data_IF_230582994421
#
_entry.id   IF_230582994421
#
_cell.length_a   1.000
_cell.length_b   1.000
_cell.length_c   1.000
_cell.angle_alpha   90.00
_cell.angle_beta   90.00
_cell.angle_gamma   90.00
#
_symmetry.space_group_name_H-M   'P 1'
#
loop_
_entity.id
_entity.type
_entity.pdbx_description
1 polymer ?
#
# COMPACT_ATOMS: atom_id res chain seq x y z
N UNK A 1 4.46 -22.29 15.72
CA UNK A 1 4.31 -22.34 14.65
C UNK A 1 5.28 -20.94 14.77
N UNK A 2 6.30 -21.13 14.03
CA UNK A 2 7.34 -19.20 14.08
C UNK A 2 6.00 -18.45 13.03
N UNK A 3 6.06 -18.50 11.79
CA UNK A 3 5.08 -17.56 10.91
C UNK A 3 4.02 -18.38 10.45
N UNK A 4 2.56 -17.42 10.74
CA UNK A 4 1.22 -17.52 10.87
C UNK A 4 0.55 -16.41 10.10
N UNK A 5 -0.49 -17.03 9.25
CA UNK A 5 -0.92 -15.73 7.94
C UNK A 5 -2.60 -16.26 9.47
N UNK A 6 -3.00 -15.51 9.35
CA UNK A 6 -4.79 -14.70 9.66
C UNK A 6 -5.49 -14.07 8.75
N UNK A 7 -6.42 -14.38 7.97
CA UNK A 7 -7.25 -13.59 7.90
C UNK A 7 -8.56 -13.19 8.29
N UNK A 8 -8.69 -11.94 8.79
CA UNK A 8 -9.63 -10.43 8.97
C UNK A 8 -10.61 -10.24 8.18
N UNK A 9 -12.07 -10.61 7.90
CA UNK A 9 -13.27 -9.97 7.58
C UNK A 9 -13.44 -8.48 8.19
N UNK A 10 -13.12 -7.57 7.41
CA UNK A 10 -13.51 -5.68 7.92
C UNK A 10 -14.50 -5.51 6.39
N UNK A 11 -15.56 -5.37 6.99
CA UNK A 11 -17.10 -5.24 6.13
C UNK A 11 -17.13 -6.45 4.87
N UNK A 12 -17.03 -5.81 3.50
CA UNK A 12 -16.85 -6.40 2.73
C UNK A 12 -15.08 -7.15 2.21
N UNK A 13 -14.57 -6.83 3.14
CA UNK A 13 -12.73 -7.02 2.51
C UNK A 13 -11.99 -7.98 3.55
N UNK A 14 -11.12 -8.54 2.90
CA UNK A 14 -10.40 -9.28 3.63
C UNK A 14 -8.86 -8.97 4.06
N UNK A 15 -8.62 -8.89 4.96
CA UNK A 15 -7.11 -8.37 5.63
C UNK A 15 -6.22 -9.47 5.57
N UNK A 16 -5.30 -9.39 5.53
CA UNK A 16 -4.41 -10.77 5.69
C UNK A 16 -3.10 -9.98 6.93
N UNK A 17 -3.51 -10.80 8.16
CA UNK A 17 -2.32 -10.55 9.00
C UNK A 17 -1.03 -11.54 9.22
N UNK A 18 -0.11 -10.99 9.01
CA UNK A 18 1.03 -11.83 8.83
C UNK A 18 2.00 -12.04 9.94
N UNK A 19 2.62 -12.52 10.75
CA UNK A 19 3.40 -12.67 12.42
C UNK A 19 4.37 -13.51 12.09
N UNK A 20 5.60 -13.25 12.99
CA UNK A 20 6.69 -14.04 12.96
C UNK A 20 6.87 -13.75 14.63
N UNK A 21 6.08 -15.49 15.35
CA UNK A 21 5.98 -15.24 17.08
C UNK A 21 7.20 -15.14 17.48
N UNK A 22 8.40 -15.52 16.87
CA UNK A 22 9.64 -15.67 17.92
C UNK A 22 10.46 -14.18 18.07
N UNK A 23 10.07 -13.29 16.72
CA UNK A 23 10.52 -11.68 16.97
C UNK A 23 9.43 -10.94 17.00
N UNK A 24 7.91 -11.28 17.81
CA UNK A 24 6.85 -10.28 18.03
C UNK A 24 6.87 -9.61 16.54
N UNK A 25 7.55 -9.52 15.63
CA UNK A 25 7.14 -8.90 13.84
C UNK A 25 5.96 -9.16 13.41
N UNK A 26 5.21 -8.34 12.78
CA UNK A 26 3.89 -8.54 12.32
C UNK A 26 3.63 -7.30 11.21
N UNK A 27 2.98 -7.69 9.94
CA UNK A 27 2.24 -7.13 8.90
C UNK A 27 0.87 -7.41 9.12
N UNK A 28 0.08 -6.49 8.88
CA UNK A 28 -1.07 -6.59 7.89
C UNK A 28 -1.55 -5.50 6.56
N UNK A 29 -1.70 -6.51 5.66
CA UNK A 29 -1.88 -6.22 4.19
C UNK A 29 -3.43 -6.40 3.72
N UNK A 30 -3.86 -5.43 2.96
CA UNK A 30 -5.34 -5.34 2.27
C UNK A 30 -5.44 -5.02 1.11
N UNK A 31 -5.77 -6.35 0.48
CA UNK A 31 -5.35 -7.53 -1.24
C UNK A 31 -6.32 -6.18 -1.80
N UNK A 32 -7.28 -6.57 -1.44
CA UNK A 32 -8.77 -5.74 -2.35
C UNK A 32 -8.44 -3.90 -2.32
N UNK A 33 -7.20 -3.19 -2.07
CA UNK A 33 -7.28 -1.78 -1.82
C UNK A 33 -5.94 -1.78 -2.11
N UNK A 34 -5.10 -1.76 -3.46
CA UNK A 34 -3.88 -1.58 -4.11
C UNK A 34 -2.87 -2.81 -3.45
N UNK A 35 -3.20 -3.65 -2.68
CA UNK A 35 -2.34 -4.50 -1.70
C UNK A 35 -1.55 -3.86 -0.63
N UNK A 36 -2.34 -3.13 -0.22
CA UNK A 36 -1.75 -1.59 0.65
C UNK A 36 -1.14 -2.73 1.92
N UNK A 37 0.01 -2.52 2.53
CA UNK A 37 1.20 -2.50 3.39
C UNK A 37 0.18 -1.58 4.49
N UNK A 38 -0.77 -1.73 5.53
CA UNK A 38 -1.07 -0.82 5.99
C UNK A 38 -0.97 -0.50 7.66
N UNK A 39 0.14 -1.93 8.20
CA UNK A 39 0.56 -1.81 9.34
C UNK A 39 2.07 -2.36 9.51
N UNK A 40 2.66 -2.21 9.29
CA UNK A 40 4.12 -3.05 10.02
C UNK A 40 4.24 -2.63 11.12
N UNK A 41 4.73 -3.52 12.10
CA UNK A 41 5.60 -3.68 13.51
C UNK A 41 7.10 -4.52 13.47
N UNK A 42 7.67 -3.87 13.69
CA UNK A 42 9.32 -4.49 13.88
C UNK A 42 9.62 -4.44 15.25
N UNK A 43 10.69 -5.16 15.70
CA UNK A 43 11.15 -5.30 16.70
C UNK A 43 12.42 -4.04 16.64
N UNK A 44 12.09 -3.43 17.68
CA UNK A 44 12.95 -1.88 17.74
C UNK A 44 13.22 -1.55 19.17
N UNK A 45 14.69 -1.92 19.39
CA UNK A 45 15.05 -1.82 21.05
C UNK A 45 14.06 -2.99 21.59
N UNK A 46 14.25 -4.13 21.14
CA UNK A 46 13.52 -5.65 22.12
C UNK A 46 11.83 -5.03 22.13
N UNK A 47 11.38 -4.14 21.41
CA UNK A 47 9.68 -4.08 21.69
C UNK A 47 9.17 -3.94 20.10
N UNK A 48 8.36 -4.71 19.81
CA UNK A 48 7.70 -4.44 18.21
C UNK A 48 6.80 -2.86 18.36
N UNK A 49 7.49 -1.97 17.42
CA UNK A 49 6.96 -0.74 17.29
C UNK A 49 6.33 -0.33 15.65
N UNK A 50 5.21 0.24 15.51
CA UNK A 50 4.63 0.57 14.33
C UNK A 50 5.80 1.13 13.24
N UNK A 51 5.94 0.87 12.19
CA UNK A 51 7.14 1.60 11.23
C UNK A 51 6.21 2.26 10.23
N UNK A 52 5.27 1.49 9.97
CA UNK A 52 4.02 2.38 9.12
C UNK A 52 3.02 3.19 9.63
N UNK A 53 2.67 4.23 9.17
CA UNK A 53 1.64 4.68 9.65
C UNK A 53 0.44 4.56 8.57
N UNK A 54 -1.05 4.33 9.16
CA UNK A 54 -1.98 4.48 8.15
C UNK A 54 -3.01 5.32 9.51
N UNK A 55 -4.10 5.81 9.46
CA UNK A 55 -4.93 6.33 10.00
C UNK A 55 -5.74 5.35 10.92
N UNK A 56 -6.15 5.40 11.54
CA UNK A 56 -6.74 4.46 12.34
C UNK A 56 -8.51 3.70 11.82
N UNK A 57 -8.23 2.67 11.68
CA UNK A 57 -9.70 1.95 11.33
C UNK A 57 -9.66 1.90 9.48
N UNK A 58 -8.33 1.82 8.96
CA UNK A 58 -8.66 2.80 7.62
C UNK A 58 -8.49 1.57 6.79
N UNK A 59 -8.37 0.29 7.51
CA UNK A 59 -8.91 -0.97 6.71
C UNK A 59 -10.37 -1.49 6.33
N UNK A 60 -11.20 -0.74 7.47
CA UNK A 60 -12.88 -0.54 7.41
C UNK A 60 -13.36 0.33 6.27
N UNK A 61 -13.07 1.34 6.46
CA UNK A 61 -13.27 2.41 5.27
C UNK A 61 -11.79 3.01 4.68
N UNK A 62 -10.91 2.36 3.92
CA UNK A 62 -10.19 3.01 3.30
C UNK A 62 -10.20 3.64 1.98
N UNK A 63 -8.84 4.76 2.67
CA UNK A 63 -9.11 6.46 1.53
C UNK A 63 -7.53 7.14 1.33
N UNK A 64 -7.61 7.69 0.61
CA UNK A 64 -5.98 8.36 0.59
C UNK A 64 -5.13 7.49 0.02
N UNK A 65 -5.04 6.42 -0.34
CA UNK A 65 -4.02 5.58 -0.66
C UNK A 65 -2.19 6.06 -0.61
N UNK A 66 -2.13 7.38 -1.33
CA UNK A 66 -0.88 8.04 -1.48
C UNK A 66 -0.22 8.33 0.49
N UNK A 67 -1.22 8.59 0.73
CA UNK A 67 -1.12 9.07 2.16
C UNK A 67 -1.05 7.66 3.22
N UNK A 68 -1.30 6.60 2.97
CA UNK A 68 -1.46 5.75 4.47
C UNK A 68 -0.96 4.64 3.79
N UNK A 69 -0.24 3.94 4.71
CA UNK A 69 0.26 2.28 4.51
C UNK A 69 1.49 2.69 3.72
N UNK A 70 1.98 1.54 2.51
CA UNK A 70 2.97 1.84 1.59
C UNK A 70 1.76 1.23 0.48
N UNK A 71 1.64 2.03 -0.36
CA UNK A 71 0.89 2.03 -2.27
C UNK A 71 1.99 1.96 -2.59
N UNK A 72 1.56 0.83 -3.72
CA UNK A 72 2.28 0.39 -4.91
C UNK A 72 2.14 1.66 -5.97
N UNK A 73 2.89 2.10 -6.40
CA UNK A 73 2.81 3.00 -7.90
C UNK A 73 3.03 2.92 -8.82
N UNK A 74 2.68 1.79 -9.36
CA UNK A 74 2.77 1.15 -10.73
C UNK A 74 1.62 1.60 -11.69
N UNK A 75 1.79 1.79 -13.15
CA UNK A 75 3.13 1.61 -13.96
C UNK A 75 4.39 2.34 -13.82
N UNK A 76 3.89 3.51 -13.23
CA UNK A 76 4.96 4.75 -12.68
C UNK A 76 4.59 5.06 -11.50
N UNK A 77 5.84 5.62 -10.54
CA UNK A 77 5.90 6.50 -9.37
C UNK A 77 5.53 8.07 -10.21
N UNK A 78 5.36 9.17 -8.78
CA UNK A 78 5.39 10.28 -9.67
C UNK A 78 4.88 10.39 -10.96
N UNK A 79 5.41 11.43 -11.03
CA UNK A 79 4.18 12.30 -12.51
C UNK A 79 5.04 12.00 -14.02
N UNK A 80 3.78 12.20 -14.90
CA UNK A 80 4.64 11.87 -15.81
C UNK A 80 3.73 13.79 -16.67
N UNK A 81 4.85 14.77 -17.33
CA UNK A 81 4.05 15.75 -17.89
C UNK A 81 3.16 15.39 -18.70
N UNK A 82 2.30 16.30 -18.50
CA UNK A 82 0.64 16.19 -19.48
C UNK A 82 0.71 15.21 -19.84
N UNK A 83 0.68 13.99 -19.15
CA UNK A 83 0.32 12.85 -19.10
C UNK A 83 1.26 12.31 -20.68
N UNK A 84 2.26 12.84 -21.10
CA UNK A 84 2.24 12.45 -22.29
C UNK A 84 3.77 11.95 -22.80
N UNK A 85 4.13 11.20 -23.36
CA UNK A 85 5.27 10.82 -23.52
C UNK A 85 5.72 9.78 -25.15
N UNK A 86 6.56 9.84 -25.61
CA UNK A 86 6.52 8.84 -26.46
C UNK A 86 7.82 7.57 -26.54
N UNK A 87 7.42 6.39 -26.70
CA UNK A 87 8.37 5.04 -26.86
C UNK A 87 7.76 4.31 -27.97
N UNK A 88 9.37 3.83 -27.81
CA UNK A 88 9.34 3.10 -29.66
C UNK A 88 8.64 3.55 -30.64
N UNK A 89 8.48 4.82 -30.84
CA UNK A 89 8.14 5.60 -31.89
C UNK A 89 6.49 5.91 -31.86
N UNK A 90 6.04 5.29 -30.95
CA UNK A 90 4.69 5.62 -30.91
C UNK A 90 4.24 6.40 -29.64
N UNK A 91 3.50 7.03 -30.01
CA UNK A 91 3.31 8.46 -28.67
C UNK A 91 1.93 8.03 -27.70
N UNK A 92 1.89 8.16 -26.61
CA UNK A 92 0.99 7.73 -25.44
C UNK A 92 0.62 8.88 -24.91
N UNK A 93 -0.83 9.01 -24.65
CA UNK A 93 -1.37 9.97 -23.94
C UNK A 93 -1.98 9.70 -23.13
N UNK A 94 -1.97 9.49 -21.57
CA UNK A 94 -2.56 9.62 -20.33
C UNK A 94 -3.54 10.37 -19.68
N UNK A 95 -4.33 9.45 -19.19
CA UNK A 95 -5.38 10.53 -18.12
C UNK A 95 -4.76 11.35 -17.40
N UNK A 96 -5.34 12.55 -17.18
CA UNK A 96 -4.61 13.42 -16.65
C UNK A 96 -5.52 13.03 -14.76
N UNK A 97 -5.36 12.66 -14.20
CA UNK A 97 -5.65 12.15 -12.91
C UNK A 97 -5.31 13.17 -11.90
N UNK A 98 -4.06 14.45 -12.34
CA UNK A 98 -4.15 15.03 -11.21
C UNK A 98 -3.39 16.22 -12.25
N UNK A 99 -4.05 17.05 -12.79
CA UNK A 99 -4.02 18.28 -13.78
C UNK A 99 -2.91 18.96 -13.34
N UNK A 100 -1.95 19.80 -14.32
CA UNK A 100 -1.82 19.44 -15.37
C UNK A 100 -0.96 17.48 -15.79
N UNK A 101 -0.77 17.11 -15.09
CA UNK A 101 -0.12 15.99 -15.56
C UNK A 101 -1.15 14.02 -14.65
N UNK A 102 -0.19 13.50 -15.58
CA UNK A 102 -0.80 11.85 -14.80
C UNK A 102 0.27 12.02 -13.84
N UNK A 103 -0.60 10.53 -12.53
CA UNK A 103 0.12 10.55 -11.34
C UNK A 103 0.13 9.52 -10.71
N UNK A 104 0.94 8.57 -10.06
CA UNK A 104 1.18 7.61 -9.71
C UNK A 104 0.74 5.96 -10.06
N UNK A 105 0.32 6.12 -11.50
CA UNK A 105 -0.21 5.04 -12.77
C UNK A 105 -1.30 5.75 -13.41
#
# INVERSE_FOLDING_TARGET
MRYRIRTEAVGARTVYHLHDDETGTSASVLPSYGFNLFDLRLPVAGRARPIVWAEPNWAANPGRPGRNGIPVLFPFPNRIRGGHYRFGGKEYQLPLNRMPNAIHG
#
